data_IF_883694256045
#
_entry.id   IF_883694256045
#
_cell.length_a   1.000
_cell.length_b   1.000
_cell.length_c   1.000
_cell.angle_alpha   90.00
_cell.angle_beta   90.00
_cell.angle_gamma   90.00
#
_symmetry.space_group_name_H-M   'P 1'
#
loop_
_entity.id
_entity.type
_entity.pdbx_description
1 polymer ?
#
# COMPACT_ATOMS: atom_id res chain seq x y z
N UNK A 1 -9.81 7.67 -16.84
CA UNK A 1 -8.70 8.13 -16.32
C UNK A 1 -8.24 9.67 -17.44
N UNK A 2 -7.92 10.81 -16.02
CA UNK A 2 -8.24 12.17 -17.01
C UNK A 2 -7.08 12.06 -18.03
N UNK A 3 -7.34 12.47 -19.06
CA UNK A 3 -5.84 12.46 -20.13
C UNK A 3 -5.63 13.47 -20.56
N UNK A 4 -5.55 14.52 -19.65
CA UNK A 4 -4.69 15.93 -19.68
C UNK A 4 -4.59 16.66 -18.08
N UNK A 5 -3.25 16.95 -17.85
CA UNK A 5 -2.71 17.32 -16.64
C UNK A 5 -3.66 18.49 -16.04
N UNK A 6 -3.99 19.25 -16.58
CA UNK A 6 -5.29 20.25 -16.13
C UNK A 6 -6.77 19.81 -16.00
N UNK A 7 -7.04 18.37 -16.10
CA UNK A 7 -8.31 17.56 -16.30
C UNK A 7 -7.65 17.09 -14.32
N UNK A 8 -6.34 16.93 -13.90
CA UNK A 8 -5.95 16.09 -13.03
C UNK A 8 -6.22 17.26 -11.84
N UNK A 9 -7.07 17.60 -10.63
CA UNK A 9 -6.47 18.08 -9.50
C UNK A 9 -6.15 17.09 -8.15
N UNK A 10 -5.69 15.88 -8.22
CA UNK A 10 -5.08 15.30 -7.56
C UNK A 10 -3.80 14.91 -6.77
N UNK A 11 -2.99 14.90 -5.72
CA UNK A 11 -1.73 15.19 -5.43
C UNK A 11 -0.56 14.07 -5.88
N UNK A 12 -1.07 13.52 -6.94
CA UNK A 12 0.26 12.32 -7.06
C UNK A 12 0.86 12.83 -8.72
N UNK A 13 1.97 13.82 -7.99
CA UNK A 13 2.86 13.75 -8.81
C UNK A 13 3.39 13.52 -10.07
N UNK A 14 4.18 11.97 -9.81
CA UNK A 14 3.92 11.09 -10.95
C UNK A 14 2.85 11.10 -12.16
N UNK A 15 1.66 10.92 -11.31
CA UNK A 15 0.86 10.75 -12.51
C UNK A 15 0.25 12.34 -13.48
N UNK A 16 0.42 13.30 -12.64
CA UNK A 16 0.72 14.58 -13.21
C UNK A 16 1.79 14.76 -14.68
N UNK A 17 3.03 14.36 -14.50
CA UNK A 17 3.99 14.21 -14.93
C UNK A 17 3.73 13.43 -16.09
N UNK A 18 3.07 12.34 -15.54
CA UNK A 18 2.83 11.14 -17.22
C UNK A 18 1.74 12.36 -18.13
N UNK A 19 0.87 12.66 -17.40
CA UNK A 19 -0.25 13.09 -18.40
C UNK A 19 0.23 14.48 -19.05
N UNK A 20 0.94 15.01 -18.20
CA UNK A 20 1.37 16.36 -19.47
C UNK A 20 2.50 15.78 -20.36
N UNK A 21 3.52 14.73 -20.04
CA UNK A 21 4.18 14.42 -21.16
C UNK A 21 3.70 13.55 -22.02
N UNK A 22 2.27 12.70 -21.89
CA UNK A 22 1.46 11.61 -22.78
C UNK A 22 -0.14 12.07 -22.90
N UNK A 23 -0.40 13.83 -23.06
CA UNK A 23 -1.85 14.36 -23.15
C UNK A 23 -2.74 13.38 -24.48
N UNK A 24 -3.61 12.90 -23.72
CA UNK A 24 -4.50 12.49 -24.74
C UNK A 24 -4.44 10.87 -25.57
N UNK A 25 -3.28 10.40 -24.84
CA UNK A 25 -2.74 9.41 -25.31
C UNK A 25 -2.82 7.81 -24.17
N UNK A 26 -2.70 6.96 -25.48
CA UNK A 26 -2.38 5.51 -24.82
C UNK A 26 -2.17 5.13 -23.92
N UNK A 27 -0.75 5.86 -23.91
CA UNK A 27 -0.03 5.09 -22.68
C UNK A 27 -0.37 5.17 -21.18
N UNK A 28 -1.25 6.50 -21.22
CA UNK A 28 -2.10 6.80 -19.67
C UNK A 28 -2.77 5.05 -19.48
N UNK A 29 -3.31 4.69 -20.62
CA UNK A 29 -4.08 3.09 -20.24
C UNK A 29 -3.16 2.08 -19.91
N UNK A 30 -1.83 1.97 -20.77
CA UNK A 30 -1.39 1.04 -20.95
C UNK A 30 -0.06 1.12 -19.12
N UNK A 31 0.27 2.28 -19.11
CA UNK A 31 0.79 2.19 -17.58
C UNK A 31 0.47 1.85 -16.79
N UNK A 32 -1.34 2.36 -16.76
CA UNK A 32 -2.17 1.78 -15.65
C UNK A 32 -2.03 0.07 -15.38
N UNK A 33 -2.19 -0.63 -16.21
CA UNK A 33 -2.55 -1.53 -17.07
C UNK A 33 -0.89 -2.65 -16.24
N UNK A 34 0.07 -2.09 -16.91
CA UNK A 34 1.53 -2.99 -16.43
C UNK A 34 1.79 -2.18 -15.29
N UNK A 35 1.34 -0.77 -14.78
CA UNK A 35 1.88 -0.46 -13.46
C UNK A 35 1.65 -1.12 -12.25
N UNK A 36 0.13 -2.04 -12.34
CA UNK A 36 -1.10 -3.04 -11.83
C UNK A 36 -0.80 -4.32 -11.44
N UNK A 37 0.40 -4.73 -12.65
CA UNK A 37 0.48 -5.88 -12.52
C UNK A 37 1.51 -6.39 -11.30
N UNK A 38 1.09 -6.21 -10.54
CA UNK A 38 1.66 -6.42 -9.08
C UNK A 38 2.40 -7.84 -8.63
N UNK A 39 4.06 -8.02 -8.29
CA UNK A 39 4.79 -8.89 -7.68
C UNK A 39 4.74 -8.65 -6.67
N UNK A 40 4.30 -9.38 -5.55
CA UNK A 40 4.17 -9.44 -3.84
C UNK A 40 4.46 -10.63 -3.67
N UNK A 41 5.81 -10.00 -2.78
CA UNK A 41 6.52 -11.59 -2.18
C UNK A 41 5.99 -11.10 -0.13
N UNK A 42 6.15 -12.30 0.18
CA UNK A 42 5.92 -12.14 2.08
C UNK A 42 6.84 -12.82 2.99
N UNK A 43 7.22 -12.16 3.86
CA UNK A 43 7.63 -13.54 5.09
C UNK A 43 6.79 -12.94 5.90
N UNK A 44 6.71 -13.85 7.06
CA UNK A 44 5.73 -14.05 8.38
C UNK A 44 4.41 -13.84 7.78
N UNK A 45 4.12 -13.96 6.52
CA UNK A 45 2.73 -13.77 5.95
C UNK A 45 2.58 -14.87 4.80
N UNK A 46 0.97 -15.10 4.04
CA UNK A 46 1.34 -15.61 3.12
C UNK A 46 -0.02 -14.46 2.36
N UNK A 47 0.45 -14.73 1.13
CA UNK A 47 -0.14 -13.72 0.14
C UNK A 47 -1.79 -14.66 -0.62
N UNK A 48 -2.73 -13.40 -0.31
CA UNK A 48 -4.21 -14.34 -1.00
C UNK A 48 -4.44 -13.69 -1.84
N UNK A 49 -4.30 -12.71 -2.01
CA UNK A 49 -4.37 -11.77 -3.55
C UNK A 49 -3.34 -10.93 -3.20
N UNK A 50 -3.33 -10.22 -4.67
CA UNK A 50 -1.94 -9.34 -5.43
C UNK A 50 -2.98 -8.07 -5.56
N UNK A 51 -4.15 -7.79 -6.38
CA UNK A 51 -4.74 -6.22 -6.22
C UNK A 51 -6.29 -6.85 -5.84
N UNK A 52 -6.82 -5.84 -4.91
CA UNK A 52 -5.39 -5.16 -4.17
C UNK A 52 -4.71 -6.34 -3.00
N UNK A 53 -3.77 -5.70 -2.60
CA UNK A 53 -3.09 -6.69 -1.96
C UNK A 53 -3.34 -7.09 -0.44
N UNK A 54 -3.59 -8.40 -0.51
CA UNK A 54 -4.10 -9.20 1.06
C UNK A 54 -3.31 -9.97 1.31
N UNK A 55 -3.00 -10.01 2.79
CA UNK A 55 -1.99 -11.08 3.66
C UNK A 55 -2.35 -11.36 4.79
N UNK A 56 -2.19 -12.84 4.89
CA UNK A 56 -2.80 -13.36 6.03
C UNK A 56 -1.45 -13.42 7.17
N UNK A 57 -1.22 -12.55 8.13
CA UNK A 57 -0.33 -12.66 9.47
C UNK A 57 -0.35 -14.02 9.97
N UNK A 58 1.05 -14.49 9.89
CA UNK A 58 1.01 -15.74 10.53
C UNK A 58 2.12 -15.54 11.45
N UNK A 59 3.21 -13.78 11.42
CA UNK A 59 4.39 -14.22 12.67
C UNK A 59 4.15 -12.31 12.92
N UNK A 60 4.32 -12.38 14.22
CA UNK A 60 4.79 -11.15 14.94
C UNK A 60 4.91 -9.04 14.30
N UNK A 61 5.89 -10.74 13.12
CA UNK A 61 6.41 -9.59 12.05
C UNK A 61 5.93 -10.12 10.58
N UNK A 62 6.15 -8.51 9.95
CA UNK A 62 5.27 -8.95 8.32
C UNK A 62 6.29 -8.40 7.66
N UNK A 63 7.01 -8.64 6.22
CA UNK A 63 7.71 -8.10 5.32
C UNK A 63 7.24 -8.31 4.34
N UNK A 64 6.81 -7.31 4.10
CA UNK A 64 6.36 -7.51 2.13
C UNK A 64 7.00 -6.42 1.60
N UNK A 65 7.60 -7.42 0.38
CA UNK A 65 8.17 -6.75 -1.01
C UNK A 65 7.04 -6.71 -2.07
N UNK A 66 7.19 -5.31 -2.85
CA UNK A 66 5.88 -4.73 -3.50
C UNK A 66 6.76 -4.39 -4.99
N UNK A 67 7.11 -5.40 -6.34
CA UNK A 67 6.98 -4.57 -7.35
C UNK A 67 5.87 -4.14 -8.27
N UNK A 68 5.90 -3.10 -8.82
CA UNK A 68 4.99 -2.32 -9.65
C UNK A 68 4.27 -1.71 -8.15
N UNK A 69 2.42 -1.38 -9.10
CA UNK A 69 1.90 -0.13 -8.54
C UNK A 69 1.94 1.15 -8.92
N UNK A 70 0.86 1.73 -9.33
CA UNK A 70 0.47 2.91 -9.71
C UNK A 70 -0.62 3.80 -8.88
N UNK A 71 -0.32 4.86 -8.16
CA UNK A 71 -1.35 6.14 -7.55
C UNK A 71 -1.09 4.82 -5.79
N UNK A 72 -2.04 4.98 -5.33
CA UNK A 72 -2.39 4.08 -3.96
C UNK A 72 -2.78 2.79 -4.23
N UNK A 73 -2.24 1.85 -3.76
CA UNK A 73 -2.37 0.29 -3.92
C UNK A 73 -2.62 -0.44 -2.44
N UNK A 74 -4.16 -0.58 -2.41
CA UNK A 74 -4.56 -1.26 -0.69
C UNK A 74 -3.71 -2.47 -0.88
N UNK A 75 -3.06 -2.26 0.59
CA UNK A 75 -2.32 -3.00 1.42
C UNK A 75 -3.34 -3.68 2.51
N UNK A 76 -3.75 -5.03 2.99
CA UNK A 76 -4.32 -5.04 4.18
C UNK A 76 -3.69 -6.36 4.26
N UNK A 77 -3.60 -6.31 6.10
CA UNK A 77 -3.25 -7.36 6.69
C UNK A 77 -4.47 -8.12 7.53
N UNK A 78 -4.87 -9.53 7.11
CA UNK A 78 -5.60 -10.20 8.05
C UNK A 78 -5.15 -10.65 9.36
N UNK A 79 -5.82 -11.53 10.18
CA UNK A 79 -5.60 -12.43 11.05
C UNK A 79 -5.18 -11.70 12.22
N UNK A 80 -5.05 -9.90 12.51
CA UNK A 80 -4.65 -9.21 13.46
C UNK A 80 -5.58 -9.51 14.92
N UNK A 81 -4.42 -10.22 15.75
CA UNK A 81 -5.63 -10.42 17.17
C UNK A 81 -5.82 -8.93 18.05
N UNK A 82 -5.43 -7.91 17.25
CA UNK A 82 -6.19 -6.94 17.90
C UNK A 82 -6.02 -5.25 17.14
N UNK A 83 -7.29 -4.58 17.09
CA UNK A 83 -7.36 -3.47 16.04
C UNK A 83 -6.51 -2.47 16.58
N UNK A 84 -5.61 -2.49 17.66
CA UNK A 84 -4.67 -1.46 18.42
C UNK A 84 -3.00 -2.58 18.23
N UNK A 85 -1.70 -1.28 17.98
CA UNK A 85 -0.66 -2.39 18.61
C UNK A 85 0.41 -2.47 17.61
N UNK A 86 -0.28 -1.94 16.20
CA UNK A 86 0.80 -2.44 14.94
C UNK A 86 1.27 -1.19 14.57
N UNK A 87 2.40 -1.25 13.76
CA UNK A 87 3.19 -0.01 13.39
C UNK A 87 3.53 -0.68 12.10
N UNK A 88 3.05 0.14 11.39
CA UNK A 88 3.72 -0.09 9.67
C UNK A 88 4.75 0.73 9.39
N UNK A 89 5.98 -0.06 8.52
CA UNK A 89 7.06 0.63 7.99
C UNK A 89 7.18 0.88 6.79
N UNK A 90 7.83 1.47 5.92
CA UNK A 90 8.51 1.56 4.98
C UNK A 90 10.07 1.67 5.14
N UNK A 91 10.87 0.41 4.79
CA UNK A 91 11.77 0.25 4.68
C UNK A 91 12.93 0.70 3.58
N UNK A 92 13.74 1.80 3.17
CA UNK A 92 14.50 2.67 3.02
C UNK A 92 15.80 1.94 2.94
N UNK A 93 17.05 2.16 2.19
CA UNK A 93 18.31 1.68 2.07
C UNK A 93 19.03 1.45 3.53
N UNK A 94 18.41 2.62 4.39
CA UNK A 94 19.78 2.90 5.25
C UNK A 94 18.57 2.91 6.72
N UNK A 95 17.53 3.30 6.41
CA UNK A 95 16.20 2.85 7.78
C UNK A 95 14.96 2.39 7.54
N UNK A 96 14.17 2.13 8.47
CA UNK A 96 12.48 2.14 8.57
C UNK A 96 12.19 3.45 8.98
N UNK A 97 11.09 3.73 8.52
CA UNK A 97 10.62 5.14 8.73
C UNK A 97 9.42 4.42 8.97
N UNK A 98 8.66 5.03 9.85
CA UNK A 98 7.12 5.06 10.38
C UNK A 98 6.35 5.41 9.11
N UNK A 99 5.23 4.55 8.76
CA UNK A 99 4.57 4.63 7.85
C UNK A 99 2.95 5.82 8.05
N UNK A 100 3.11 6.96 8.39
CA UNK A 100 2.56 7.96 9.07
C UNK A 100 2.13 9.11 7.83
N UNK A 101 0.62 8.78 7.15
CA UNK A 101 0.12 10.00 6.33
C UNK A 101 -1.04 10.66 7.07
N UNK A 102 -0.74 11.02 8.34
CA UNK A 102 -2.03 11.38 9.07
C UNK A 102 -2.22 12.90 8.99
N UNK A 103 -3.38 13.41 8.68
CA UNK A 103 -3.61 14.72 8.46
C UNK A 103 -4.42 15.19 10.26
N UNK A 104 -5.11 14.13 10.63
CA UNK A 104 -5.94 14.32 12.17
C UNK A 104 -5.72 12.76 12.61
N UNK A 105 -4.71 12.65 12.78
CA UNK A 105 -4.04 11.57 13.64
C UNK A 105 -4.01 10.48 13.03
N UNK A 106 -5.08 9.28 13.66
CA UNK A 106 -5.27 7.88 13.12
C UNK A 106 -6.04 7.92 12.12
N UNK A 107 -6.10 8.59 10.93
CA UNK A 107 -7.28 8.72 9.93
C UNK A 107 -6.70 8.43 8.52
N UNK A 108 -5.83 7.71 8.29
CA UNK A 108 -5.24 6.89 6.85
C UNK A 108 -4.78 5.30 7.12
N UNK A 109 -5.45 4.66 7.77
CA UNK A 109 -5.73 3.39 7.99
C UNK A 109 -7.41 2.90 8.20
N UNK A 110 -7.46 1.86 7.48
CA UNK A 110 -9.07 1.79 8.21
C UNK A 110 -8.54 0.16 8.91
N UNK A 111 -9.53 0.27 10.20
CA UNK A 111 -9.59 -1.43 10.83
C UNK A 111 -10.46 -2.11 10.86
N UNK A 112 -11.18 -3.33 10.21
CA UNK A 112 -12.72 -3.88 10.25
C UNK A 112 -12.14 -5.08 11.09
N UNK A 113 -13.60 -5.57 11.81
CA UNK A 113 -13.37 -7.06 12.20
C UNK A 113 -13.58 -7.67 11.23
N UNK A 114 -12.80 -8.69 11.29
CA UNK A 114 -13.48 -10.29 10.42
C UNK A 114 -14.69 -10.92 10.43
N UNK A 115 -15.30 -11.42 9.48
CA UNK A 115 -16.86 -11.95 9.78
C UNK A 115 -16.41 -12.93 10.69
N UNK A 116 -15.91 -13.72 11.27
CA UNK A 116 -15.53 -14.65 12.36
C UNK A 116 -15.70 -14.11 13.83
N UNK A 117 -15.61 -12.65 13.74
CA UNK A 117 -15.59 -11.97 15.16
C UNK A 117 -14.55 -12.15 15.77
N UNK A 118 -13.55 -12.93 15.33
CA UNK A 118 -12.24 -13.10 16.39
C UNK A 118 -10.82 -12.55 15.64
N UNK A 119 -10.74 -12.36 14.96
CA UNK A 119 -9.78 -11.25 14.26
C UNK A 119 -9.94 -10.02 13.46
N UNK A 120 -9.05 -8.82 13.34
CA UNK A 120 -8.96 -7.87 12.85
C UNK A 120 -8.17 -7.86 11.61
N UNK A 121 -8.50 -6.70 10.48
CA UNK A 121 -7.98 -6.85 9.24
C UNK A 121 -7.80 -5.05 9.38
N UNK A 122 -6.15 -4.59 8.84
CA UNK A 122 -6.11 -3.39 8.82
C UNK A 122 -5.56 -3.22 7.54
N UNK A 123 -6.20 -2.50 6.57
CA UNK A 123 -5.83 -1.52 5.24
C UNK A 123 -5.25 -0.20 5.15
N UNK A 124 -3.83 0.07 4.82
CA UNK A 124 -3.20 1.27 3.98
C UNK A 124 -3.40 1.09 2.86
N UNK A 125 -3.24 2.46 2.50
CA UNK A 125 -3.05 3.02 0.91
C UNK A 125 -1.09 3.16 0.74
N UNK A 126 -0.58 2.31 0.29
CA UNK A 126 0.42 2.64 0.06
C UNK A 126 0.95 3.35 -1.76
N UNK A 127 1.58 4.74 -1.45
CA UNK A 127 2.17 5.09 -2.14
C UNK A 127 3.02 4.75 -3.37
N UNK A 128 2.32 4.07 -3.66
CA UNK A 128 3.57 3.35 -4.85
C UNK A 128 4.04 3.29 -6.24
N UNK A 129 3.30 4.92 -6.87
CA UNK A 129 3.18 5.82 -8.14
C UNK A 129 5.14 6.13 -7.86
N UNK A 130 5.65 6.02 -9.16
CA UNK A 130 7.19 6.41 -9.27
C UNK A 130 8.17 5.22 -8.87
N UNK A 131 7.76 4.28 -8.05
CA UNK A 131 8.51 3.80 -7.59
C UNK A 131 8.82 1.92 -8.08
N UNK A 132 9.87 1.69 -8.33
CA UNK A 132 10.01 0.11 -9.48
C UNK A 132 10.12 -1.28 -7.88
N UNK A 133 10.45 -0.71 -7.14
CA UNK A 133 9.96 -1.98 -5.50
C UNK A 133 9.83 -0.58 -4.49
N UNK A 134 9.03 -1.49 -3.46
CA UNK A 134 9.35 -0.92 -2.44
C UNK A 134 9.22 -2.06 -1.42
N UNK A 135 9.76 -2.12 -0.11
CA UNK A 135 9.50 -3.14 1.24
C UNK A 135 8.70 -2.53 2.53
N UNK A 136 7.94 -2.85 2.91
CA UNK A 136 6.94 -2.50 4.36
C UNK A 136 7.08 -3.94 5.28
N UNK A 137 6.89 -3.53 5.98
CA UNK A 137 7.36 -4.14 7.81
C UNK A 137 6.13 -3.57 8.48
N UNK A 138 5.48 -4.58 8.66
CA UNK A 138 4.08 -4.60 9.92
C UNK A 138 4.62 -4.58 11.11
N UNK A 139 5.15 -4.38 12.27
CA UNK A 139 5.24 -5.09 13.55
C UNK A 139 4.33 -5.10 14.20
N UNK A 140 3.83 -5.80 15.27
CA UNK A 140 3.13 -5.66 16.60
C UNK A 140 3.94 -4.94 17.92
N UNK A 141 4.04 -3.51 18.20
CA UNK A 141 4.34 -3.11 19.33
C UNK A 141 4.35 -3.61 20.21
N UNK A 142 5.18 -3.38 21.22
CA UNK A 142 6.07 -4.22 22.60
C UNK A 142 4.36 -3.79 23.31
N UNK A 143 4.11 -4.59 24.43
CA UNK A 143 3.16 -4.52 25.17
C UNK A 143 3.57 -3.08 26.10
N UNK A 144 3.03 -1.88 26.56
CA UNK A 144 3.32 -0.99 27.44
C UNK A 144 3.79 -1.72 28.81
#
# INVERSE_FOLDING_TARGET
LPRRADDYYGPNEAFRNHLAAHADSWETTYREAVGNDLQVSVTGGQVVETYPIRIVVTSPQVTVAVRGGVGAVPLTFEGLRSPFGYTLYEKRETREIVFDQSVHGNDFWQTVIAPNGKSYAKTYNLPLDGKSSSVWILRRDPPE
#
